data_IF_453909879341
#
_entry.id   IF_453909879341
#
_cell.length_a   1.000
_cell.length_b   1.000
_cell.length_c   1.000
_cell.angle_alpha   90.00
_cell.angle_beta   90.00
_cell.angle_gamma   90.00
#
_symmetry.space_group_name_H-M   'P 1'
#
loop_
_entity.id
_entity.type
_entity.pdbx_description
1 polymer ?
#
# COMPACT_ATOMS: atom_id res chain seq x y z
N UNK A 1 5.24 -12.67 -34.75
CA UNK A 1 5.45 -13.98 -33.71
C UNK A 1 4.05 -14.06 -32.91
N UNK A 2 2.64 -14.39 -33.72
CA UNK A 2 1.73 -14.65 -32.76
C UNK A 2 1.84 -15.53 -30.98
N UNK A 3 2.23 -14.95 -30.04
CA UNK A 3 2.35 -15.55 -28.83
C UNK A 3 0.37 -15.68 -28.50
N UNK A 4 0.02 -17.11 -28.55
CA UNK A 4 -1.44 -17.85 -28.25
C UNK A 4 -1.66 -18.03 -26.55
N UNK A 5 -2.21 -16.78 -26.48
CA UNK A 5 -2.82 -16.99 -25.03
C UNK A 5 -3.86 -18.21 -24.55
N UNK A 6 -3.58 -19.31 -24.34
CA UNK A 6 -4.29 -20.77 -24.22
C UNK A 6 -5.11 -20.42 -22.83
N UNK A 7 -5.90 -20.45 -22.53
CA UNK A 7 -7.33 -20.17 -21.99
C UNK A 7 -6.80 -21.29 -20.50
N UNK A 8 -6.78 -20.72 -19.52
CA UNK A 8 -6.80 -20.94 -18.01
C UNK A 8 -8.16 -21.22 -17.31
N UNK A 9 -8.60 -22.46 -17.59
CA UNK A 9 -9.86 -22.63 -16.81
C UNK A 9 -10.44 -22.27 -14.83
N UNK A 10 -11.00 -21.59 -15.02
CA UNK A 10 -11.48 -21.49 -13.26
C UNK A 10 -12.38 -22.01 -12.72
N UNK A 11 -11.57 -23.37 -12.17
CA UNK A 11 -11.89 -24.17 -11.06
C UNK A 11 -12.50 -23.40 -9.60
N UNK A 12 -13.92 -23.15 -9.74
CA UNK A 12 -14.14 -22.46 -8.42
C UNK A 12 -14.31 -22.78 -7.18
N UNK A 13 -13.57 -24.45 -7.04
CA UNK A 13 -13.55 -24.96 -5.86
C UNK A 13 -12.34 -25.00 -5.07
N UNK A 14 -11.24 -24.31 -5.51
CA UNK A 14 -10.04 -24.43 -4.71
C UNK A 14 -10.24 -23.26 -3.84
N UNK A 15 -10.17 -24.19 -2.31
CA UNK A 15 -10.49 -23.22 -0.89
C UNK A 15 -8.84 -22.40 -0.69
N UNK A 16 -8.60 -21.27 -0.98
CA UNK A 16 -7.45 -20.59 -0.77
C UNK A 16 -7.35 -20.90 0.64
N UNK A 17 -5.94 -21.18 1.02
CA UNK A 17 -4.72 -21.56 2.18
C UNK A 17 -4.57 -20.27 3.14
N UNK A 18 -5.90 -19.56 3.97
CA UNK A 18 -5.46 -18.75 5.17
C UNK A 18 -5.10 -17.51 4.95
N UNK A 19 -5.81 -16.60 4.20
CA UNK A 19 -5.69 -14.94 4.60
C UNK A 19 -6.05 -14.81 6.34
N UNK A 20 -5.34 -14.20 6.97
CA UNK A 20 -5.32 -13.55 8.23
C UNK A 20 -6.89 -12.77 7.89
N UNK A 21 -7.83 -13.76 8.74
CA UNK A 21 -9.32 -12.72 8.29
C UNK A 21 -8.91 -11.04 8.98
N UNK A 22 -9.15 -10.25 7.98
CA UNK A 22 -8.46 -8.87 8.58
C UNK A 22 -9.41 -8.39 8.11
N UNK A 23 -10.83 -7.83 9.00
CA UNK A 23 -11.80 -7.30 8.70
C UNK A 23 -11.10 -5.96 9.59
N UNK A 24 -11.02 -5.36 8.40
CA UNK A 24 -10.63 -3.59 8.93
C UNK A 24 -11.98 -3.39 9.12
N UNK A 25 -12.29 -2.24 10.21
CA UNK A 25 -13.52 -1.23 10.90
C UNK A 25 -13.42 -0.40 9.34
N UNK A 26 -14.60 -0.57 8.53
CA UNK A 26 -15.34 0.10 7.79
C UNK A 26 -16.37 0.42 8.43
N UNK A 27 -16.40 2.29 8.61
CA UNK A 27 -17.31 2.37 9.52
C UNK A 27 -18.49 2.69 8.29
N UNK A 28 -19.45 2.07 8.78
CA UNK A 28 -20.83 1.77 7.72
C UNK A 28 -21.65 3.07 7.47
N UNK A 29 -21.39 3.62 6.39
CA UNK A 29 -22.29 5.05 6.06
C UNK A 29 -21.73 5.71 5.01
N UNK A 30 -20.71 6.22 4.54
CA UNK A 30 -19.83 7.21 3.34
C UNK A 30 -19.55 6.83 2.48
N UNK A 31 -19.97 6.73 1.43
CA UNK A 31 -19.12 6.50 0.06
C UNK A 31 -17.61 7.65 0.01
N UNK A 32 -16.53 7.18 0.05
CA UNK A 32 -15.62 7.75 0.02
C UNK A 32 -15.78 9.33 -1.33
N UNK A 33 -15.64 10.38 -0.50
CA UNK A 33 -15.85 11.80 -1.19
C UNK A 33 -14.49 11.61 -2.10
N UNK A 34 -13.63 11.31 -2.31
CA UNK A 34 -12.67 11.20 -3.45
C UNK A 34 -11.89 9.65 -3.65
N UNK A 35 -12.32 8.97 -4.44
CA UNK A 35 -11.65 7.87 -4.59
C UNK A 35 -10.26 8.01 -5.64
N UNK A 36 -8.88 7.18 -5.49
CA UNK A 36 -8.54 8.06 -6.15
C UNK A 36 -8.41 7.45 -8.03
N UNK A 37 -8.21 8.35 -8.77
CA UNK A 37 -8.56 8.55 -9.79
C UNK A 37 -8.37 6.77 -11.05
N UNK A 38 -7.06 6.38 -11.17
CA UNK A 38 -7.32 4.66 -11.23
C UNK A 38 -8.54 4.45 -11.03
N UNK A 39 -9.31 4.61 -10.23
CA UNK A 39 -10.28 4.15 -9.56
C UNK A 39 -11.82 4.43 -9.97
N UNK A 40 -11.73 5.76 -10.04
CA UNK A 40 -13.32 6.25 -10.20
C UNK A 40 -13.14 6.87 -11.46
N UNK A 41 -12.37 6.87 -12.42
CA UNK A 41 -11.88 7.17 -14.21
C UNK A 41 -10.91 6.31 -14.80
N UNK A 42 -10.77 5.16 -14.59
CA UNK A 42 -9.66 4.27 -15.05
C UNK A 42 -9.53 4.49 -16.82
N UNK A 43 -10.36 5.26 -17.55
CA UNK A 43 -10.22 5.19 -18.93
C UNK A 43 -9.19 7.20 -18.91
N UNK A 44 -8.64 7.78 -18.22
CA UNK A 44 -8.55 9.12 -17.96
C UNK A 44 -7.39 9.29 -18.35
N UNK A 45 -6.45 10.12 -19.34
CA UNK A 45 -5.03 10.38 -19.57
C UNK A 45 -3.99 10.21 -18.43
N UNK A 46 -4.70 11.00 -17.72
CA UNK A 46 -4.38 10.72 -16.03
C UNK A 46 -4.02 9.52 -15.49
N UNK A 47 -5.09 8.77 -15.76
CA UNK A 47 -5.08 7.17 -15.11
C UNK A 47 -3.97 6.83 -15.88
N UNK A 48 -4.31 6.51 -17.17
CA UNK A 48 -3.26 6.11 -18.05
C UNK A 48 -1.33 6.39 -17.47
N UNK A 49 -0.91 8.04 -17.39
CA UNK A 49 0.04 8.80 -16.62
C UNK A 49 0.57 7.93 -15.82
N UNK A 50 -0.38 7.23 -14.84
CA UNK A 50 -0.22 6.65 -13.83
C UNK A 50 0.18 5.46 -13.69
N UNK A 51 -0.57 4.73 -14.36
CA UNK A 51 -0.45 3.10 -15.25
C UNK A 51 1.40 3.07 -15.63
N UNK A 52 1.79 4.07 -16.50
CA UNK A 52 2.95 3.60 -17.19
C UNK A 52 4.20 4.08 -16.12
N UNK A 53 4.00 5.42 -15.22
CA UNK A 53 4.84 5.51 -14.36
C UNK A 53 4.80 4.04 -13.37
N UNK A 54 3.81 3.39 -12.62
CA UNK A 54 4.24 2.19 -12.43
C UNK A 54 4.55 0.93 -13.09
N UNK A 55 4.41 1.21 -14.49
CA UNK A 55 4.89 0.12 -15.03
C UNK A 55 6.59 0.46 -15.65
N UNK A 56 6.67 1.53 -15.45
CA UNK A 56 8.64 1.63 -15.06
C UNK A 56 8.88 1.65 -13.62
N UNK A 57 8.22 2.00 -12.46
CA UNK A 57 8.92 1.53 -11.36
C UNK A 57 9.21 0.39 -11.41
N UNK A 58 8.14 -0.67 -11.47
CA UNK A 58 7.84 -1.90 -11.29
C UNK A 58 9.49 -2.46 -11.84
N UNK A 59 9.52 -1.87 -13.16
CA UNK A 59 10.78 -2.43 -14.35
C UNK A 59 11.59 -2.17 -13.93
N UNK A 60 12.28 -0.94 -13.16
CA UNK A 60 13.26 -0.16 -13.09
C UNK A 60 13.53 -0.77 -11.62
N UNK A 61 13.01 -0.86 -10.40
CA UNK A 61 13.35 -0.90 -8.90
C UNK A 61 12.76 -2.24 -8.23
N UNK A 62 11.46 -2.23 -8.44
CA UNK A 62 10.67 -3.89 -7.61
C UNK A 62 11.92 -5.12 -8.42
N UNK A 63 12.26 -4.98 -9.59
CA UNK A 63 12.39 -6.15 -10.12
C UNK A 63 14.78 -6.29 -9.77
N UNK A 64 15.14 -5.34 -9.16
CA UNK A 64 16.07 -4.73 -8.59
C UNK A 64 16.30 -5.06 -6.96
N UNK A 65 14.76 -5.28 -6.49
CA UNK A 65 15.01 -5.19 -4.98
C UNK A 65 14.49 -4.19 -4.62
N UNK A 66 14.81 -2.99 -4.82
CA UNK A 66 13.92 -1.81 -4.23
C UNK A 66 12.74 -2.02 -4.11
N UNK A 67 12.07 -2.03 -3.12
CA UNK A 67 10.90 -1.68 -2.34
C UNK A 67 9.85 -0.32 -1.79
N UNK A 68 11.12 0.63 -1.50
CA UNK A 68 10.44 2.25 -1.35
C UNK A 68 10.53 2.69 -2.72
N UNK A 69 9.65 3.85 -2.42
CA UNK A 69 9.78 4.75 -2.89
C UNK A 69 8.96 6.11 -1.90
N UNK A 70 9.53 7.12 -2.08
CA UNK A 70 9.08 8.53 -1.35
C UNK A 70 8.72 9.23 -3.03
N UNK A 71 7.23 9.79 -2.72
CA UNK A 71 6.85 11.01 -3.02
C UNK A 71 7.00 12.02 -2.37
N UNK A 72 7.91 13.42 -3.12
CA UNK A 72 7.94 14.28 -2.40
C UNK A 72 7.77 15.50 -3.68
N UNK A 73 7.51 16.44 -3.21
CA UNK A 73 7.49 18.26 -3.69
C UNK A 73 8.09 19.15 -2.54
N UNK A 74 8.96 20.08 -3.71
CA UNK A 74 9.06 21.09 -2.98
C UNK A 74 8.20 22.25 -2.45
N UNK A 75 6.68 22.61 -2.89
CA UNK A 75 5.79 23.11 -2.57
C UNK A 75 4.80 22.48 -2.39
N UNK A 76 3.62 23.31 -1.43
CA UNK A 76 2.40 22.75 -1.03
C UNK A 76 1.94 22.83 -2.48
N UNK A 77 0.70 22.19 -2.71
CA UNK A 77 -0.96 21.91 -3.85
C UNK A 77 -0.34 21.49 -5.22
N UNK A 78 0.41 20.72 -4.85
CA UNK A 78 1.49 20.47 -6.04
C UNK A 78 0.73 18.86 -6.53
N UNK A 79 0.08 18.12 -5.81
CA UNK A 79 -0.50 16.74 -6.35
C UNK A 79 0.75 15.68 -5.77
N UNK A 80 1.50 16.29 -5.21
CA UNK A 80 2.11 15.02 -4.15
C UNK A 80 1.28 13.38 -3.67
N UNK A 81 0.42 14.41 -3.02
CA UNK A 81 -1.03 13.54 -2.57
C UNK A 81 -1.40 12.69 -3.60
N UNK A 82 -1.82 13.27 -4.66
CA UNK A 82 -2.47 12.73 -5.51
C UNK A 82 -1.72 11.35 -6.74
N UNK A 83 -0.54 12.06 -6.56
CA UNK A 83 0.34 10.68 -7.43
C UNK A 83 0.74 9.79 -6.25
N UNK A 84 1.00 9.69 -5.08
CA UNK A 84 1.16 8.86 -4.06
C UNK A 84 0.07 7.70 -3.92
N UNK A 85 -1.12 8.53 -3.64
CA UNK A 85 -2.52 7.49 -3.65
C UNK A 85 -2.85 7.14 -4.89
N UNK A 86 -2.48 7.07 -5.96
CA UNK A 86 -3.06 6.91 -7.26
C UNK A 86 -2.25 5.35 -7.83
N UNK A 87 -0.45 5.93 -7.46
CA UNK A 87 0.37 5.04 -7.61
C UNK A 87 0.57 3.55 -6.96
N UNK A 88 0.01 4.23 -5.65
CA UNK A 88 -0.09 2.66 -4.47
C UNK A 88 -0.94 2.12 -4.84
N UNK A 89 -2.79 2.97 -5.16
CA UNK A 89 -3.25 1.94 -6.01
C UNK A 89 -3.24 1.20 -7.24
N UNK A 90 -2.00 1.92 -8.24
CA UNK A 90 -2.22 1.14 -9.15
C UNK A 90 -1.25 0.08 -9.11
N UNK A 91 -0.30 0.06 -8.38
CA UNK A 91 0.68 -0.56 -7.75
C UNK A 91 -0.12 -1.96 -7.30
N UNK A 92 -0.99 -1.76 -6.28
CA UNK A 92 -2.00 -3.50 -6.02
C UNK A 92 -2.73 -3.91 -6.74
N UNK A 93 -3.28 -3.14 -7.39
CA UNK A 93 -4.06 -3.85 -8.84
C UNK A 93 -3.40 -4.62 -9.72
N UNK A 94 -1.93 -4.94 -9.25
CA UNK A 94 -0.91 -5.75 -10.15
C UNK A 94 -0.88 -6.72 -8.90
N UNK A 95 -1.61 -6.61 -8.13
CA UNK A 95 -1.15 -7.99 -7.36
C UNK A 95 -0.15 -7.73 -5.98
N UNK A 96 1.09 -6.74 -6.26
CA UNK A 96 1.76 -6.43 -5.74
C UNK A 96 1.67 -5.68 -4.63
N UNK A 97 1.68 -6.50 -2.76
CA UNK A 97 1.52 -5.68 -1.86
C UNK A 97 2.26 -4.77 -1.59
N UNK A 98 1.32 -3.67 -1.05
CA UNK A 98 1.82 -2.32 -1.29
C UNK A 98 1.14 -1.89 0.51
N UNK A 99 2.29 -0.90 1.11
CA UNK A 99 1.68 -0.13 2.23
C UNK A 99 2.14 1.27 1.35
N UNK A 100 1.11 1.90 2.09
CA UNK A 100 1.03 3.65 1.55
C UNK A 100 1.22 4.44 2.98
N UNK A 101 2.05 4.99 3.25
CA UNK A 101 2.57 5.51 4.44
C UNK A 101 2.38 7.45 4.45
N UNK A 102 1.44 8.23 4.53
CA UNK A 102 1.10 9.33 4.59
C UNK A 102 2.49 9.82 6.01
N UNK A 103 3.18 10.43 5.54
CA UNK A 103 4.11 10.69 5.75
C UNK A 103 4.55 12.69 5.59
N UNK A 104 3.64 12.81 5.56
CA UNK A 104 2.83 14.55 5.48
C UNK A 104 2.34 15.28 6.81
N UNK A 105 2.50 15.07 7.75
CA UNK A 105 1.95 14.98 8.90
C UNK A 105 1.53 16.95 9.39
N UNK A 106 2.19 17.87 8.61
CA UNK A 106 1.71 18.90 8.25
C UNK A 106 0.43 19.12 7.98
N UNK A 107 -0.06 18.65 6.37
CA UNK A 107 -1.29 18.80 5.60
C UNK A 107 -1.42 16.90 4.98
N UNK A 108 -1.97 16.83 6.38
CA UNK A 108 -1.99 15.11 5.73
C UNK A 108 -3.38 15.19 4.59
N UNK A 109 -3.64 14.28 3.69
CA UNK A 109 -4.37 13.86 2.72
C UNK A 109 -4.58 12.75 2.25
N UNK A 110 -3.76 11.37 2.34
CA UNK A 110 -4.21 9.84 2.29
C UNK A 110 -5.44 9.54 2.87
N UNK A 111 -5.86 10.35 3.49
CA UNK A 111 -7.06 9.57 4.87
C UNK A 111 -8.50 9.96 3.65
N UNK A 112 -8.46 11.14 3.16
CA UNK A 112 -9.42 12.03 2.62
C UNK A 112 -9.37 11.34 1.18
N UNK A 113 -8.18 10.73 0.38
CA UNK A 113 -8.01 10.43 -0.67
C UNK A 113 -8.96 9.09 -0.58
N UNK A 114 -8.93 8.02 0.03
CA UNK A 114 -9.35 6.73 0.54
C UNK A 114 -11.25 6.42 1.24
N UNK A 115 -11.22 7.61 1.36
CA UNK A 115 -12.34 7.94 2.86
C UNK A 115 -12.20 7.38 4.11
N UNK A 116 -11.20 7.04 4.60
CA UNK A 116 -10.57 6.71 6.03
C UNK A 116 -10.85 7.49 7.18
N UNK A 117 -11.76 6.95 8.03
CA UNK A 117 -11.55 7.95 9.42
C UNK A 117 -10.41 6.45 10.63
N UNK A 118 -9.24 7.16 10.26
CA UNK A 118 -8.22 6.79 11.38
C UNK A 118 -9.01 6.40 12.77
N UNK A 119 -9.58 6.06 13.39
CA UNK A 119 -10.05 5.53 14.79
C UNK A 119 -9.08 5.41 15.61
N UNK A 120 -8.01 4.78 15.79
CA UNK A 120 -6.14 4.88 16.54
C UNK A 120 -5.61 5.52 16.57
N UNK A 121 -5.69 6.44 15.46
CA UNK A 121 -4.68 7.32 14.94
C UNK A 121 -3.36 7.17 14.17
N UNK A 122 -2.54 7.24 13.79
CA UNK A 122 -1.95 7.17 12.49
C UNK A 122 -0.07 7.14 12.78
N UNK A 123 0.45 7.41 11.87
CA UNK A 123 2.28 7.81 11.69
C UNK A 123 2.62 8.71 13.29
N UNK A 124 1.97 10.07 13.30
CA UNK A 124 2.50 10.89 14.53
C UNK A 124 2.11 9.98 15.84
N UNK A 125 1.20 9.17 16.09
CA UNK A 125 1.06 9.03 17.48
C UNK A 125 1.83 7.60 17.39
N UNK A 126 1.94 7.01 16.40
CA UNK A 126 3.01 5.75 16.52
C UNK A 126 4.68 6.60 16.30
N UNK A 127 5.02 7.80 16.34
CA UNK A 127 6.41 8.48 16.26
C UNK A 127 6.84 9.13 17.34
N UNK A 128 5.26 9.57 18.30
CA UNK A 128 5.64 9.91 19.45
C UNK A 128 5.58 9.26 20.62
N UNK A 129 4.66 7.84 20.82
CA UNK A 129 4.94 6.97 21.75
C UNK A 129 5.26 5.76 21.31
N UNK A 130 6.44 5.33 21.91
CA UNK A 130 7.33 3.88 21.99
C UNK A 130 6.42 3.08 22.47
N UNK A 131 5.22 2.86 23.37
CA UNK A 131 4.07 2.10 23.59
C UNK A 131 3.45 1.56 22.31
N UNK A 132 3.28 2.19 21.73
CA UNK A 132 2.32 2.01 20.13
C UNK A 132 3.12 1.08 19.49
N UNK A 133 2.52 0.23 18.72
CA UNK A 133 3.15 -0.82 17.57
C UNK A 133 2.19 -0.67 16.19
N UNK A 134 2.91 -1.04 15.49
CA UNK A 134 2.16 -0.36 13.50
C UNK A 134 1.14 -1.11 13.36
N UNK A 135 0.71 -2.70 14.35
CA UNK A 135 -0.41 -3.17 14.19
C UNK A 135 -1.65 -2.20 14.54
N UNK A 136 -1.34 -0.96 15.67
CA UNK A 136 -2.25 -0.80 15.86
C UNK A 136 -2.82 0.96 15.21
N UNK A 137 -1.99 1.18 14.21
CA UNK A 137 -2.06 2.12 13.26
C UNK A 137 -2.09 1.85 11.86
N UNK A 138 -1.69 0.47 11.39
CA UNK A 138 -2.64 0.13 10.13
C UNK A 138 -3.70 -0.05 9.69
N UNK A 139 -4.46 0.71 8.54
CA UNK A 139 -5.64 0.04 8.06
C UNK A 139 -4.99 -0.74 6.90
N UNK A 140 -5.60 -1.94 7.55
CA UNK A 140 -5.03 -3.25 5.94
C UNK A 140 -6.44 -3.19 5.05
N UNK A 141 -6.06 -3.55 4.05
CA UNK A 141 -7.14 -3.81 2.77
C UNK A 141 -8.43 -3.28 2.94
N UNK A 142 -7.54 -1.54 2.55
CA UNK A 142 -8.10 -0.38 1.73
C UNK A 142 -8.62 -1.00 0.44
N UNK A 143 -8.02 -1.66 -0.26
CA UNK A 143 -7.45 -2.00 -1.39
C UNK A 143 -7.33 -3.60 -1.75
N UNK A 144 -7.56 -4.62 -2.51
CA UNK A 144 -7.08 -5.63 -2.58
C UNK A 144 -5.05 -5.33 -2.49
N UNK A 145 -4.36 -5.81 -2.04
CA UNK A 145 -3.22 -5.99 -2.16
C UNK A 145 -2.46 -4.91 -1.54
N UNK A 146 -3.12 -3.59 -0.99
CA UNK A 146 -3.22 -2.40 -0.67
C UNK A 146 -3.55 -2.14 1.04
N UNK A 147 -2.24 -1.88 1.87
CA UNK A 147 -2.83 -1.20 3.87
C UNK A 147 -2.21 0.35 3.39
N UNK A 148 -2.76 0.75 4.44
CA UNK A 148 -2.68 2.37 4.40
C UNK A 148 -1.94 2.45 5.95
N UNK A 149 -1.17 3.44 5.96
CA UNK A 149 -0.52 3.92 7.48
C UNK A 149 -0.71 5.46 7.47
N UNK A 150 -2.14 6.11 7.94
CA UNK A 150 -2.73 7.68 8.10
C UNK A 150 -1.27 8.42 8.83
N UNK A 151 -1.72 9.88 8.60
CA UNK A 151 -0.59 10.75 9.11
C UNK A 151 -0.72 10.89 10.74
N UNK A 152 -2.24 10.62 10.82
CA UNK A 152 -2.73 10.58 12.43
C UNK A 152 -3.41 12.16 12.35
N UNK A 153 -3.25 12.40 13.89
CA UNK A 153 -3.09 14.07 14.27
C UNK A 153 -1.94 14.75 13.78
N UNK A 154 -2.52 15.98 13.47
CA UNK A 154 -1.27 16.68 13.28
C UNK A 154 -0.60 17.60 14.21
N UNK A 155 0.45 17.31 14.29
CA UNK A 155 1.44 17.09 15.77
C UNK A 155 2.31 18.79 15.32
N UNK A 156 2.66 18.69 16.69
CA UNK A 156 3.22 20.66 17.06
C UNK A 156 4.83 20.54 16.24
N UNK A 157 5.31 19.11 16.49
CA UNK A 157 6.55 18.97 15.73
C UNK A 157 6.97 18.30 14.75
N UNK A 158 6.19 18.10 13.88
CA UNK A 158 6.35 16.78 12.52
C UNK A 158 8.05 16.48 12.23
N UNK A 159 8.81 17.55 12.21
CA UNK A 159 10.06 17.23 11.60
C UNK A 159 10.78 17.20 12.76
N UNK A 160 10.73 16.98 14.13
CA UNK A 160 11.73 16.07 14.86
C UNK A 160 11.02 14.78 14.77
N UNK A 161 9.62 14.47 15.24
CA UNK A 161 8.79 13.21 14.71
C UNK A 161 9.91 12.07 13.46
N UNK A 162 9.98 12.75 12.83
CA UNK A 162 10.20 12.25 11.10
C UNK A 162 11.63 11.63 10.86
N UNK A 163 12.49 12.72 12.08
CA UNK A 163 13.93 12.82 11.98
C UNK A 163 14.48 11.79 13.02
N UNK A 164 13.55 11.15 13.96
CA UNK A 164 13.83 10.31 14.50
C UNK A 164 13.92 8.96 14.53
N UNK A 165 14.61 8.14 15.04
CA UNK A 165 14.89 6.71 15.11
C UNK A 165 13.80 5.62 14.45
N UNK A 166 12.36 5.69 14.96
CA UNK A 166 11.35 5.11 14.58
C UNK A 166 10.93 5.23 13.18
N UNK A 167 11.48 6.32 12.28
CA UNK A 167 10.87 6.37 11.40
C UNK A 167 11.23 5.58 10.33
N UNK A 168 12.43 5.74 9.99
CA UNK A 168 13.60 4.46 9.84
C UNK A 168 13.44 3.15 10.05
N UNK A 169 13.37 2.84 11.07
CA UNK A 169 13.18 0.78 11.82
C UNK A 169 11.10 0.95 10.96
N UNK A 170 10.33 2.26 10.97
CA UNK A 170 8.98 1.48 10.02
C UNK A 170 9.38 0.80 8.78
N UNK A 171 10.10 2.00 8.02
CA UNK A 171 10.54 1.11 7.19
C UNK A 171 11.33 0.32 6.62
N UNK A 172 12.36 0.02 7.18
CA UNK A 172 13.36 -1.24 7.11
C UNK A 172 12.49 -2.48 7.62
N UNK A 173 11.33 -2.54 8.63
CA UNK A 173 10.48 -3.31 8.62
C UNK A 173 10.05 -3.76 8.05
N UNK A 174 9.51 -3.35 7.09
CA UNK A 174 8.39 -3.18 5.67
C UNK A 174 9.51 -3.95 4.47
N UNK A 175 10.91 -3.79 4.45
CA UNK A 175 12.05 -3.94 3.45
C UNK A 175 12.12 -5.48 3.85
N UNK A 176 12.10 -6.05 4.89
CA UNK A 176 12.44 -7.22 5.40
C UNK A 176 11.21 -7.84 5.81
N UNK A 177 9.87 -7.73 5.75
CA UNK A 177 8.53 -8.68 5.57
C UNK A 177 8.80 -8.80 4.66
N UNK A 178 8.79 -8.62 3.69
CA UNK A 178 8.52 -9.39 2.05
C UNK A 178 9.53 -10.35 1.46
N UNK A 179 10.38 -10.17 1.88
CA UNK A 179 11.56 -11.54 2.09
C UNK A 179 11.23 -12.88 2.21
N UNK A 180 10.61 -12.72 3.44
CA UNK A 180 10.39 -13.98 4.38
C UNK A 180 8.79 -14.45 3.04
N UNK A 181 7.71 -14.05 3.02
CA UNK A 181 6.73 -14.34 2.05
C UNK A 181 7.06 -14.96 1.00
N UNK A 182 7.99 -14.16 0.12
CA UNK A 182 8.01 -14.84 -1.14
C UNK A 182 9.10 -16.06 -1.30
N UNK A 183 9.85 -16.42 0.30
CA UNK A 183 10.80 -17.67 -0.40
C UNK A 183 9.42 -18.93 0.05
N UNK A 184 8.36 -18.25 0.80
CA UNK A 184 7.32 -19.29 1.13
C UNK A 184 6.75 -19.62 -0.44
N UNK A 185 6.19 -18.55 -0.88
CA UNK A 185 5.54 -18.35 -2.63
C UNK A 185 6.50 -19.36 -3.21
N UNK A 186 8.00 -19.60 -3.26
CA UNK A 186 8.55 -20.19 -4.43
C UNK A 186 9.13 -21.95 -3.91
N UNK A 187 8.69 -22.23 -3.22
CA UNK A 187 8.39 -23.84 -2.91
C UNK A 187 7.91 -24.18 -3.61
N UNK A 188 8.23 -25.29 -4.45
CA UNK A 188 7.28 -25.83 -5.52
C UNK A 188 6.12 -27.22 -4.27
N UNK A 189 5.01 -27.47 -4.91
CA UNK A 189 4.48 -28.56 -4.21
C UNK A 189 4.98 -29.72 -4.10
N UNK A 190 5.39 -30.05 -2.88
CA UNK A 190 5.93 -31.42 -2.86
C UNK A 190 5.17 -32.47 -3.11
N UNK A 191 5.89 -33.27 -4.73
CA UNK A 191 5.49 -34.31 -5.23
C UNK A 191 5.16 -35.42 -4.29
N UNK A 192 4.48 -35.55 -3.91
CA UNK A 192 3.99 -37.42 -3.05
C UNK A 192 4.07 -38.29 -3.59
N UNK A 193 5.84 -38.92 -3.25
CA UNK A 193 5.48 -40.26 -4.56
C UNK A 193 4.28 -41.53 -4.38
N UNK A 194 3.99 -41.84 -5.10
CA UNK A 194 2.71 -42.96 -5.76
C UNK A 194 3.05 -44.16 -4.99
N UNK A 195 2.45 -44.93 -3.95
CA UNK A 195 2.49 -46.09 -3.67
C UNK A 195 1.83 -46.97 -4.18
#
# INVERSE_FOLDING_TARGET
MNVEYSQLSSDPSASQPGHPDFRGVRGEGEKPTRLPLVLSDPTSIEAESIRALRTRFVAQHVQEGRRSIAVCTPAADTGCTFVATNLAAAISQIGLATVLVDANLRDPGVSEAFGLRPARGGLAEYLADSSKEIDDIIIENVLPDLAVIPAGAVPSNPQELLSGGRFPQLVQRWQCRDRGQQASRRSPPRVRPAQ
#
